data_IF_479892343547
#
_entry.id   IF_479892343547
#
_cell.length_a   1.000
_cell.length_b   1.000
_cell.length_c   1.000
_cell.angle_alpha   90.00
_cell.angle_beta   90.00
_cell.angle_gamma   90.00
#
_symmetry.space_group_name_H-M   'P 1'
#
loop_
_entity.id
_entity.type
_entity.pdbx_description
1 polymer ?
#
# COMPACT_ATOMS: atom_id res chain seq x y z
N UNK A 1 -54.57 -34.92 16.18
CA UNK A 1 -55.39 -35.21 15.28
C UNK A 1 -55.13 -33.98 14.73
N UNK A 2 -53.39 -33.84 14.32
CA UNK A 2 -52.78 -32.79 13.85
C UNK A 2 -52.65 -32.56 12.09
N UNK A 3 -53.25 -31.49 11.43
CA UNK A 3 -53.30 -31.92 10.10
C UNK A 3 -51.84 -30.97 9.87
N UNK A 4 -51.15 -31.77 9.20
CA UNK A 4 -50.15 -31.45 8.46
C UNK A 4 -50.72 -30.13 7.30
N UNK A 5 -50.71 -28.95 7.21
CA UNK A 5 -51.09 -28.20 6.35
C UNK A 5 -49.67 -28.22 5.70
N UNK A 6 -49.33 -28.70 4.06
CA UNK A 6 -48.51 -28.57 3.34
C UNK A 6 -48.84 -27.21 2.57
N UNK A 7 -48.32 -26.38 2.80
CA UNK A 7 -48.88 -25.04 2.08
C UNK A 7 -47.35 -25.24 0.71
N UNK A 8 -48.50 -25.96 -0.17
CA UNK A 8 -47.86 -25.64 -1.53
C UNK A 8 -48.02 -24.20 -1.97
N UNK A 9 -46.66 -23.72 -1.91
CA UNK A 9 -45.97 -22.47 -2.38
C UNK A 9 -46.24 -22.84 -4.24
N UNK A 10 -47.34 -22.37 -4.64
CA UNK A 10 -47.26 -22.06 -6.34
C UNK A 10 -46.43 -20.89 -6.41
N UNK A 11 -45.60 -21.09 -7.39
CA UNK A 11 -44.86 -20.54 -7.85
C UNK A 11 -45.13 -20.00 -9.10
N UNK A 12 -45.38 -18.70 -8.95
CA UNK A 12 -46.16 -17.81 -9.77
C UNK A 12 -45.01 -16.94 -10.31
N UNK A 13 -43.90 -16.70 -10.43
CA UNK A 13 -43.44 -15.74 -10.76
C UNK A 13 -42.53 -16.61 -11.92
N UNK A 14 -42.09 -16.07 -13.32
CA UNK A 14 -41.11 -16.81 -14.53
C UNK A 14 -39.36 -17.32 -13.92
N UNK A 15 -39.25 -16.17 -12.60
CA UNK A 15 -37.98 -16.13 -12.76
C UNK A 15 -37.62 -17.55 -11.42
N UNK A 16 -38.96 -17.49 -11.08
CA UNK A 16 -39.23 -19.41 -9.81
C UNK A 16 -38.93 -20.07 -10.84
N UNK A 17 -39.35 -20.25 -11.20
CA UNK A 17 -39.73 -21.56 -13.20
C UNK A 17 -38.31 -22.00 -13.20
N UNK A 18 -37.45 -20.85 -13.78
CA UNK A 18 -36.14 -21.31 -13.85
C UNK A 18 -35.18 -22.54 -13.02
N UNK A 19 -36.05 -22.25 -11.46
CA UNK A 19 -35.10 -22.61 -9.94
C UNK A 19 -35.79 -24.13 -10.32
N UNK A 20 -37.24 -24.59 -10.66
CA UNK A 20 -37.99 -25.49 -10.53
C UNK A 20 -37.56 -26.22 -11.79
N UNK A 21 -36.89 -26.06 -12.95
CA UNK A 21 -36.13 -27.04 -13.90
C UNK A 21 -34.81 -27.42 -13.68
N UNK A 22 -34.24 -26.08 -13.34
CA UNK A 22 -32.69 -26.67 -12.65
C UNK A 22 -32.74 -27.84 -11.35
N UNK A 23 -33.73 -27.68 -10.57
CA UNK A 23 -34.21 -28.57 -9.31
C UNK A 23 -34.56 -30.23 -10.17
N UNK A 24 -35.39 -30.03 -10.95
CA UNK A 24 -35.45 -31.43 -11.77
C UNK A 24 -34.54 -32.04 -13.02
N UNK A 25 -33.24 -31.21 -13.08
CA UNK A 25 -32.26 -32.17 -13.73
C UNK A 25 -31.15 -32.06 -12.66
N UNK A 26 -31.41 -32.16 -11.44
CA UNK A 26 -30.43 -32.27 -10.44
C UNK A 26 -30.40 -33.90 -10.39
N UNK A 27 -29.35 -34.36 -10.34
CA UNK A 27 -28.90 -36.06 -10.20
C UNK A 27 -29.66 -36.57 -8.92
N UNK A 28 -30.14 -37.60 -8.87
CA UNK A 28 -31.09 -37.76 -7.10
C UNK A 28 -29.99 -37.90 -5.80
N UNK A 29 -28.30 -38.34 -6.23
CA UNK A 29 -27.46 -37.63 -4.77
C UNK A 29 -27.61 -36.24 -4.13
N UNK A 30 -27.77 -35.16 -5.43
CA UNK A 30 -27.72 -33.75 -4.71
C UNK A 30 -28.88 -33.78 -4.25
N UNK A 31 -30.21 -34.36 -4.35
CA UNK A 31 -31.14 -33.86 -3.70
C UNK A 31 -31.51 -34.27 -2.23
N UNK A 32 -30.54 -34.78 -2.03
CA UNK A 32 -30.56 -35.36 -0.20
C UNK A 32 -29.94 -34.21 0.65
N UNK A 33 -30.20 -33.17 1.53
CA UNK A 33 -30.51 -32.41 1.93
C UNK A 33 -28.56 -32.64 3.07
N UNK A 34 -27.84 -33.71 3.50
CA UNK A 34 -27.00 -33.29 3.76
C UNK A 34 -25.41 -32.72 2.21
N UNK A 35 -25.98 -34.03 1.11
CA UNK A 35 -25.11 -33.39 0.24
C UNK A 35 -25.29 -32.24 0.14
N UNK A 36 -26.03 -31.88 -0.68
CA UNK A 36 -26.22 -30.27 -0.77
C UNK A 36 -25.83 -29.33 0.05
N UNK A 37 -26.10 -29.02 1.14
CA UNK A 37 -25.25 -28.64 2.10
C UNK A 37 -23.79 -28.62 1.88
N UNK A 38 -23.55 -29.65 1.80
CA UNK A 38 -21.82 -29.81 1.54
C UNK A 38 -21.01 -29.40 0.40
N UNK A 39 -22.29 -29.60 -0.48
CA UNK A 39 -21.59 -29.11 -2.00
C UNK A 39 -22.05 -27.41 -1.58
N UNK A 40 -22.47 -26.79 -0.99
CA UNK A 40 -22.88 -25.33 -0.81
C UNK A 40 -21.47 -24.79 -0.09
N UNK A 41 -21.22 -25.29 1.12
CA UNK A 41 -20.06 -25.03 1.72
C UNK A 41 -18.68 -25.20 0.84
N UNK A 42 -18.62 -26.56 -0.18
CA UNK A 42 -17.64 -25.89 -0.83
C UNK A 42 -17.50 -25.11 -2.41
N UNK A 43 -18.68 -24.77 -2.65
CA UNK A 43 -19.13 -23.71 -3.50
C UNK A 43 -18.70 -22.19 -2.74
N UNK A 44 -18.99 -22.21 -1.63
CA UNK A 44 -18.06 -20.92 -0.49
C UNK A 44 -17.04 -20.59 -0.78
N UNK A 45 -16.87 -22.04 -0.38
CA UNK A 45 -14.75 -22.47 0.00
C UNK A 45 -14.31 -22.00 -1.21
N UNK A 46 -14.53 -22.56 -2.30
CA UNK A 46 -14.10 -22.04 -3.73
C UNK A 46 -14.50 -20.43 -4.37
N UNK A 47 -15.65 -20.27 -3.74
CA UNK A 47 -15.78 -18.61 -4.13
C UNK A 47 -14.61 -17.39 -3.66
N UNK A 48 -14.62 -17.47 -2.01
CA UNK A 48 -13.81 -17.13 -1.15
C UNK A 48 -12.24 -17.34 -1.57
N UNK A 49 -11.95 -18.33 -1.85
CA UNK A 49 -10.46 -18.55 -1.50
C UNK A 49 -9.88 -18.44 -3.31
N UNK A 50 -10.82 -19.18 -4.11
CA UNK A 50 -10.69 -19.41 -5.39
C UNK A 50 -10.82 -17.49 -6.21
N UNK A 51 -12.35 -17.00 -5.91
CA UNK A 51 -12.60 -15.84 -6.61
C UNK A 51 -11.65 -14.39 -5.56
N UNK A 52 -11.77 -14.58 -4.32
CA UNK A 52 -11.33 -13.85 -3.47
C UNK A 52 -9.67 -13.91 -3.69
N UNK A 53 -9.26 -14.60 -3.37
CA UNK A 53 -7.46 -14.90 -3.14
C UNK A 53 -6.75 -14.12 -4.56
N UNK A 54 -7.67 -14.24 -6.10
CA UNK A 54 -7.37 -14.14 -7.40
C UNK A 54 -7.32 -12.86 -7.63
N UNK A 55 -8.88 -11.91 -6.65
CA UNK A 55 -9.00 -10.61 -7.20
C UNK A 55 -7.88 -10.13 -6.14
N UNK A 56 -7.89 -10.54 -4.83
CA UNK A 56 -6.76 -10.11 -3.87
C UNK A 56 -5.28 -9.68 -4.52
N UNK A 57 -4.72 -10.82 -5.60
CA UNK A 57 -3.92 -10.96 -5.45
C UNK A 57 -3.59 -10.07 -6.97
N UNK A 58 -4.17 -9.88 -7.86
CA UNK A 58 -4.28 -8.83 -9.03
C UNK A 58 -4.55 -7.34 -8.23
N UNK A 59 -5.45 -7.54 -7.26
CA UNK A 59 -5.48 -5.82 -6.87
C UNK A 59 -3.89 -5.36 -5.44
N UNK A 60 -3.30 -6.26 -5.39
CA UNK A 60 -2.02 -5.97 -4.48
C UNK A 60 -1.08 -5.80 -5.70
N UNK A 61 -1.24 -6.89 -6.88
CA UNK A 61 0.21 -6.80 -7.89
C UNK A 61 -0.38 -5.08 -8.58
N UNK A 62 -1.20 -4.67 -8.63
CA UNK A 62 -2.07 -3.48 -9.15
C UNK A 62 -1.16 -2.53 -8.38
N UNK A 63 -1.20 -2.18 -7.25
CA UNK A 63 -0.71 -1.38 -6.16
C UNK A 63 0.64 -1.73 -6.41
N UNK A 64 1.34 -2.49 -6.13
CA UNK A 64 2.55 -2.62 -5.83
C UNK A 64 2.97 -2.52 -7.57
N UNK A 65 2.66 -2.36 -8.89
CA UNK A 65 2.80 -1.95 -10.15
C UNK A 65 3.02 -0.29 -9.63
N UNK A 66 1.83 0.36 -9.16
CA UNK A 66 1.84 1.84 -9.07
C UNK A 66 3.21 2.28 -7.50
N UNK A 67 3.66 1.29 -7.32
CA UNK A 67 4.32 1.81 -6.38
C UNK A 67 6.46 1.75 -7.01
N UNK A 68 6.39 0.63 -8.45
CA UNK A 68 7.11 0.36 -8.50
C UNK A 68 7.36 1.04 -10.19
N UNK A 69 6.22 1.39 -10.44
CA UNK A 69 6.58 1.20 -12.20
C UNK A 69 5.62 2.25 -12.74
N UNK A 70 4.68 2.54 -12.27
CA UNK A 70 4.20 4.07 -12.40
C UNK A 70 5.07 5.28 -12.42
N UNK A 71 5.41 5.86 -13.87
CA UNK A 71 6.03 7.00 -13.87
C UNK A 71 5.37 8.30 -13.83
N UNK A 72 5.41 9.13 -12.67
CA UNK A 72 4.83 10.33 -12.74
C UNK A 72 4.84 11.52 -14.32
N UNK A 73 4.93 12.79 -14.03
CA UNK A 73 4.93 13.53 -14.95
C UNK A 73 6.74 14.36 -15.16
N UNK A 74 7.24 13.64 -14.30
CA UNK A 74 8.89 13.64 -14.45
C UNK A 74 9.56 12.46 -14.43
N UNK A 75 8.61 11.25 -14.98
CA UNK A 75 9.25 10.01 -15.27
C UNK A 75 10.13 9.10 -14.16
N UNK A 76 9.88 9.03 -12.95
CA UNK A 76 10.77 8.93 -12.08
C UNK A 76 8.56 7.75 -10.84
N UNK A 77 9.08 6.75 -10.60
CA UNK A 77 8.12 5.99 -9.49
C UNK A 77 8.14 6.91 -8.34
N UNK A 78 7.01 6.12 -7.33
CA UNK A 78 6.87 6.24 -6.03
C UNK A 78 8.37 6.00 -5.09
N UNK A 79 8.94 5.06 -5.86
CA UNK A 79 9.95 4.12 -5.35
C UNK A 79 11.35 4.92 -5.90
N UNK A 80 11.53 5.57 -6.75
CA UNK A 80 12.25 6.46 -7.32
C UNK A 80 12.38 7.31 -6.59
N UNK A 81 11.09 8.16 -6.69
CA UNK A 81 11.32 8.98 -5.33
C UNK A 81 12.07 8.86 -4.06
N UNK A 82 11.39 7.70 -3.10
CA UNK A 82 12.46 7.51 -2.15
C UNK A 82 14.06 7.36 -2.46
N UNK A 83 13.94 6.94 -3.28
CA UNK A 83 15.37 7.25 -3.55
C UNK A 83 16.47 8.06 -3.90
N UNK A 84 15.67 9.18 -4.53
CA UNK A 84 15.81 10.21 -4.82
C UNK A 84 16.25 10.91 -3.46
N UNK A 85 15.16 10.77 -2.71
CA UNK A 85 15.16 11.49 -1.30
C UNK A 85 16.17 10.90 -0.09
N UNK A 86 16.40 9.69 -0.10
CA UNK A 86 17.32 9.47 0.71
C UNK A 86 19.11 9.90 -0.11
N UNK A 87 19.41 9.68 -1.42
CA UNK A 87 20.22 10.35 -2.01
C UNK A 87 20.49 11.38 -1.56
N UNK A 88 19.18 12.42 -1.36
CA UNK A 88 19.70 14.27 -1.10
C UNK A 88 19.82 13.86 0.15
N UNK A 89 19.50 13.19 1.23
CA UNK A 89 19.56 13.11 2.21
C UNK A 89 21.01 12.94 2.71
N UNK A 90 21.56 11.76 1.94
CA UNK A 90 23.07 11.22 2.10
C UNK A 90 24.43 12.27 1.87
N UNK A 91 23.65 13.35 0.79
CA UNK A 91 24.44 14.26 0.09
C UNK A 91 24.45 15.86 1.66
N UNK A 92 23.25 15.85 1.67
CA UNK A 92 23.37 16.79 2.76
C UNK A 92 23.94 16.38 3.98
N UNK A 93 24.16 15.16 4.67
CA UNK A 93 24.63 14.10 5.71
C UNK A 93 26.26 14.79 5.55
N UNK A 94 26.58 14.48 4.25
CA UNK A 94 28.11 14.45 4.20
C UNK A 94 28.16 16.31 3.84
N UNK A 95 27.66 17.01 3.78
CA UNK A 95 27.98 18.25 3.91
C UNK A 95 28.30 19.12 5.32
N UNK A 96 26.64 18.53 6.18
CA UNK A 96 27.09 18.63 7.71
C UNK A 96 27.93 17.96 8.51
N UNK A 97 28.45 16.97 7.89
CA UNK A 97 29.61 15.86 8.40
C UNK A 97 31.04 16.65 8.61
N UNK A 98 30.87 17.66 7.72
CA UNK A 98 32.69 18.39 7.25
C UNK A 98 32.38 19.53 8.23
N UNK A 99 31.04 20.00 9.11
CA UNK A 99 30.49 21.16 9.85
C UNK A 99 30.95 20.47 11.06
N UNK A 100 30.64 19.43 11.45
CA UNK A 100 30.13 18.59 12.74
C UNK A 100 30.88 17.71 13.21
N UNK A 101 31.41 17.38 12.14
CA UNK A 101 32.91 16.50 12.49
C UNK A 101 31.65 14.43 12.05
N UNK A 102 32.11 13.64 11.41
CA UNK A 102 31.83 12.56 11.92
C UNK A 102 31.53 11.47 12.55
N UNK A 103 31.98 12.21 13.66
CA UNK A 103 31.12 11.18 14.74
C UNK A 103 29.81 11.60 15.24
N UNK A 104 29.76 12.99 15.14
CA UNK A 104 28.35 13.72 15.44
C UNK A 104 26.69 12.93 15.34
N UNK A 105 26.57 12.83 16.86
CA UNK A 105 25.48 11.97 16.74
C UNK A 105 23.97 12.37 16.22
N UNK A 106 24.19 13.26 15.31
CA UNK A 106 22.72 13.81 14.41
C UNK A 106 23.48 12.96 12.91
N UNK A 107 24.42 13.21 12.81
CA UNK A 107 25.23 12.45 11.36
C UNK A 107 24.83 10.86 11.65
N UNK A 108 25.28 10.85 12.39
CA UNK A 108 25.58 8.98 12.82
C UNK A 108 23.79 8.65 12.85
N UNK A 109 23.11 9.55 13.33
CA UNK A 109 21.70 9.02 13.52
C UNK A 109 21.25 8.68 12.07
N UNK A 110 21.32 10.19 11.47
CA UNK A 110 21.15 9.62 9.69
C UNK A 110 21.45 8.82 8.69
N UNK A 111 22.66 8.79 9.54
CA UNK A 111 23.56 7.65 8.61
C UNK A 111 23.01 6.19 8.97
N UNK A 112 22.45 5.70 10.06
CA UNK A 112 22.07 4.58 11.06
C UNK A 112 20.50 4.20 9.74
N UNK A 113 20.02 5.14 9.87
CA UNK A 113 18.44 5.58 9.16
C UNK A 113 18.75 5.35 7.65
N UNK A 114 19.08 5.69 6.96
CA UNK A 114 19.82 5.49 5.45
C UNK A 114 20.47 4.07 5.05
N UNK A 115 20.84 3.48 6.07
CA UNK A 115 21.31 1.74 6.08
C UNK A 115 19.95 1.50 6.13
N UNK A 116 19.54 1.15 7.63
CA UNK A 116 18.16 0.76 7.83
C UNK A 116 17.06 0.52 6.51
N UNK A 117 17.06 2.15 5.68
CA UNK A 117 16.26 2.20 4.44
C UNK A 117 16.83 1.19 2.79
N UNK A 118 18.38 1.01 2.93
CA UNK A 118 19.16 0.00 2.62
C UNK A 118 18.94 -1.19 2.53
N UNK A 119 18.37 -1.77 3.40
CA UNK A 119 17.77 -3.22 4.06
C UNK A 119 16.90 -3.75 3.14
N UNK A 120 16.89 -4.33 1.83
CA UNK A 120 15.83 -5.21 1.48
C UNK A 120 15.10 -6.16 2.22
N UNK A 121 15.18 -6.32 3.22
CA UNK A 121 14.25 -7.35 3.93
C UNK A 121 13.29 -6.70 4.88
N UNK A 122 13.81 -5.30 4.92
CA UNK A 122 12.54 -4.63 5.29
C UNK A 122 11.19 -4.60 4.88
N UNK A 123 9.77 -4.80 5.48
CA UNK A 123 8.71 -4.52 4.89
C UNK A 123 8.71 -2.89 4.48
N UNK A 124 7.53 -3.09 3.17
CA UNK A 124 7.26 -1.46 2.66
C UNK A 124 6.68 -0.75 4.29
N UNK A 125 5.83 -1.22 4.61
CA UNK A 125 5.21 -0.39 6.10
C UNK A 125 6.44 0.06 6.84
N UNK A 126 7.37 -0.44 6.76
CA UNK A 126 8.78 -0.69 7.88
C UNK A 126 9.12 0.62 7.23
N UNK A 127 9.78 0.46 6.13
CA UNK A 127 10.52 1.27 4.93
C UNK A 127 9.71 2.60 5.25
N UNK A 128 8.40 3.00 5.19
CA UNK A 128 7.76 4.00 5.39
C UNK A 128 8.15 4.83 6.65
N UNK A 129 7.90 4.20 7.64
CA UNK A 129 8.02 4.70 9.08
C UNK A 129 9.83 5.36 9.25
N UNK A 130 10.63 4.52 8.93
CA UNK A 130 11.95 5.02 8.96
C UNK A 130 12.14 6.41 7.79
N UNK A 131 11.69 6.33 6.79
CA UNK A 131 11.58 7.66 6.22
C UNK A 131 10.70 9.01 7.08
N UNK A 132 9.91 8.41 7.79
CA UNK A 132 9.43 9.63 8.56
C UNK A 132 10.18 9.74 9.61
N UNK A 133 11.21 8.82 10.35
CA UNK A 133 12.07 8.93 11.43
C UNK A 133 13.25 10.01 10.71
N UNK A 134 14.03 9.68 9.51
CA UNK A 134 14.48 10.40 8.78
C UNK A 134 14.60 11.79 8.61
N UNK A 135 13.43 12.19 8.38
CA UNK A 135 13.10 13.66 7.97
C UNK A 135 13.04 14.06 9.17
N UNK A 136 12.71 13.90 10.68
CA UNK A 136 13.09 14.44 11.56
C UNK A 136 14.76 14.55 11.92
N UNK A 137 14.67 13.40 11.81
CA UNK A 137 17.26 13.25 12.40
C UNK A 137 17.75 13.84 11.35
N UNK A 138 17.15 14.57 9.80
CA UNK A 138 17.86 15.40 8.80
C UNK A 138 17.28 16.98 9.50
N UNK A 139 16.26 17.20 10.02
CA UNK A 139 16.04 18.17 10.50
C UNK A 139 16.88 18.92 11.75
N UNK A 140 17.21 17.80 12.16
CA UNK A 140 17.74 18.07 13.96
C UNK A 140 19.41 18.46 13.58
N UNK A 141 19.87 17.29 12.08
CA UNK A 141 21.37 17.44 11.93
C UNK A 141 21.54 18.91 10.74
N UNK A 142 20.63 19.27 10.65
CA UNK A 142 20.44 20.24 9.18
C UNK A 142 20.61 21.78 10.76
N UNK A 143 19.52 21.70 11.62
CA UNK A 143 19.70 23.23 12.49
C UNK A 143 21.52 22.98 13.29
N UNK A 144 21.27 21.75 14.02
CA UNK A 144 22.97 21.69 14.50
C UNK A 144 24.10 22.13 13.58
N UNK A 145 24.20 21.56 11.99
CA UNK A 145 25.16 22.27 11.22
C UNK A 145 24.77 23.55 11.09
N UNK A 146 23.73 24.42 11.06
CA UNK A 146 23.35 25.51 10.95
C UNK A 146 24.13 26.50 11.87
N UNK A 147 23.86 26.20 13.08
CA UNK A 147 24.38 26.82 14.38
C UNK A 147 25.67 27.21 14.43
N UNK A 148 27.02 26.25 13.61
CA UNK A 148 28.09 25.97 13.50
C UNK A 148 29.04 25.98 12.05
N UNK A 149 28.01 25.94 10.67
CA UNK A 149 28.70 26.42 9.72
C UNK A 149 28.81 27.89 9.46
N UNK A 150 30.44 27.79 8.63
CA UNK A 150 31.03 29.22 8.01
C UNK A 150 29.97 29.79 7.27
N UNK A 151 30.13 30.87 6.22
CA UNK A 151 29.18 31.30 5.31
C UNK A 151 29.26 30.71 3.86
N UNK A 152 30.43 30.42 3.63
CA UNK A 152 30.77 29.16 2.50
C UNK A 152 29.77 27.79 2.65
N UNK A 153 30.18 26.79 3.84
CA UNK A 153 29.81 26.22 4.02
C UNK A 153 27.80 25.93 4.62
N UNK A 154 27.36 26.76 4.98
CA UNK A 154 26.30 27.55 5.07
C UNK A 154 25.31 27.45 3.54
N UNK A 155 25.93 28.29 2.58
CA UNK A 155 25.24 28.51 1.63
C UNK A 155 24.92 26.77 0.74
N UNK A 156 26.07 25.86 0.79
CA UNK A 156 25.96 24.74 0.52
C UNK A 156 25.30 24.01 0.97
N UNK A 157 25.35 23.97 2.80
CA UNK A 157 24.16 23.22 3.48
C UNK A 157 23.05 23.72 3.15
N UNK A 158 22.63 25.32 3.03
CA UNK A 158 20.83 24.93 2.87
C UNK A 158 20.50 25.08 1.59
N UNK A 159 21.72 24.86 0.38
CA UNK A 159 21.10 24.58 -0.66
C UNK A 159 20.56 23.05 -0.77
N UNK A 160 21.50 22.08 -0.06
CA UNK A 160 21.40 20.59 0.06
C UNK A 160 19.79 20.37 0.54
N UNK A 161 19.81 21.01 1.55
CA UNK A 161 18.31 20.74 1.94
C UNK A 161 17.31 21.68 1.40
N UNK A 162 17.43 22.92 1.03
CA UNK A 162 16.02 23.22 -0.27
C UNK A 162 16.01 22.04 -1.15
N UNK A 163 17.27 21.02 -1.58
CA UNK A 163 16.91 20.39 -2.29
C UNK A 163 15.94 19.06 -1.76
N UNK A 164 16.52 18.69 -0.70
CA UNK A 164 16.04 17.78 0.02
C UNK A 164 14.48 18.09 0.03
N UNK A 165 14.13 19.30 0.86
CA UNK A 165 13.11 19.73 0.88
C UNK A 165 11.94 19.63 0.12
N UNK A 166 12.49 19.59 -1.65
CA UNK A 166 11.84 20.20 -2.74
C UNK A 166 11.20 18.66 -2.72
N UNK A 167 12.43 17.65 -2.72
CA UNK A 167 12.46 16.29 -3.16
C UNK A 167 11.41 15.43 -2.08
N UNK A 168 11.20 16.36 -0.71
CA UNK A 168 10.22 15.36 -0.12
C UNK A 168 8.57 15.94 -0.32
N UNK A 169 8.45 17.17 -0.67
CA UNK A 169 7.31 17.68 -1.12
C UNK A 169 6.73 17.17 -2.58
N UNK A 170 7.28 16.51 -3.38
CA UNK A 170 7.46 15.94 -4.56
C UNK A 170 6.70 14.74 -4.25
N UNK A 171 7.57 13.93 -3.63
CA UNK A 171 7.10 12.41 -3.01
C UNK A 171 5.52 12.57 -1.90
N UNK A 172 5.80 13.61 -1.33
CA UNK A 172 4.45 13.67 -0.89
C UNK A 172 3.19 13.68 -1.43
N UNK A 173 3.23 14.59 -2.54
CA UNK A 173 2.06 14.87 -3.18
C UNK A 173 1.36 13.92 -3.99
N UNK A 174 2.62 13.35 -4.67
CA UNK A 174 2.57 11.55 -5.56
C UNK A 174 2.15 10.75 -4.52
N UNK A 175 2.26 10.36 -3.59
CA UNK A 175 1.71 9.80 -2.32
C UNK A 175 -0.05 9.96 -1.73
N UNK A 176 -0.15 11.38 -1.97
CA UNK A 176 -1.33 11.21 -2.02
C UNK A 176 -2.45 11.19 -3.06
N UNK A 177 -1.85 11.55 -3.99
CA UNK A 177 -2.59 11.33 -5.53
C UNK A 177 -2.60 10.44 -5.63
N UNK A 178 -1.88 9.89 -5.53
CA UNK A 178 -1.91 8.11 -5.85
C UNK A 178 -3.42 7.43 -4.86
N UNK A 179 -2.93 7.42 -3.69
CA UNK A 179 -4.08 7.56 -2.41
C UNK A 179 -5.61 7.98 -2.94
N UNK A 180 -5.30 9.46 -3.01
CA UNK A 180 -6.83 9.40 -3.89
C UNK A 180 -7.34 8.74 -5.40
N UNK A 181 -6.84 8.56 -6.29
CA UNK A 181 -6.80 7.33 -6.98
C UNK A 181 -7.29 6.22 -6.75
N UNK A 182 -6.59 5.70 -5.87
CA UNK A 182 -7.02 4.42 -5.07
C UNK A 182 -8.10 3.99 -4.72
N UNK A 183 -8.54 5.40 -3.86
CA UNK A 183 -9.86 5.63 -3.18
C UNK A 183 -10.97 5.83 -3.71
N UNK A 184 -10.61 6.69 -5.21
CA UNK A 184 -12.09 6.29 -6.26
C UNK A 184 -11.91 5.83 -7.03
N UNK A 185 -10.96 4.57 -7.28
CA UNK A 185 -11.38 3.28 -8.48
C UNK A 185 -11.54 2.19 -7.49
N UNK A 186 -11.65 2.12 -6.60
CA UNK A 186 -11.93 0.95 -5.65
C UNK A 186 -13.22 0.76 -5.31
N UNK A 187 -14.11 -0.32 -6.15
CA UNK A 187 -15.83 -0.25 -6.05
C UNK A 187 -15.90 -0.01 -4.35
N UNK A 188 -16.90 1.21 -4.29
CA UNK A 188 -17.85 0.95 -2.92
C UNK A 188 -18.27 0.10 -2.49
N UNK A 189 -17.70 -0.37 -0.95
CA UNK A 189 -18.72 -1.30 -0.14
C UNK A 189 -20.05 -1.33 -0.40
N UNK A 190 -21.19 -0.25 -1.30
CA UNK A 190 -22.19 -0.04 -1.21
C UNK A 190 -22.53 -0.34 -2.82
N UNK A 191 -21.67 -0.70 -3.75
CA UNK A 191 -22.03 -1.42 -4.97
C UNK A 191 -21.77 -2.74 -5.40
N UNK A 192 -22.40 -3.50 -4.03
CA UNK A 192 -21.81 -4.92 -4.09
C UNK A 192 -23.24 -5.61 -3.59
#
# INVERSE_FOLDING_TARGET
>A
MQLEQQETFEIKSPQLEVFGQVESKLPAPAKKRPFAAGFLAVMVLVSVFGIGGVQLKSRYRNVAEIYTSEVDKHGNSIQGDFTTLTDTAANLMRACQKVLGEADSNCTTVADLLAQWQDTAIAPAAQYAVIHQLDNAVDAMYTAAKAKATDDALDQINSLDASYVSTQSILQREIAQNYTCLLYTSPSPRDS
#
